data_IF_766554546209
#
_entry.id   IF_766554546209
#
_cell.length_a   1.000
_cell.length_b   1.000
_cell.length_c   1.000
_cell.angle_alpha   90.00
_cell.angle_beta   90.00
_cell.angle_gamma   90.00
#
_symmetry.space_group_name_H-M   'P 1'
#
loop_
_entity.id
_entity.type
_entity.pdbx_description
1 polymer ?
#
# COMPACT_ATOMS: atom_id res chain seq x y z
N UNK A 1 69.53 -27.62 8.00
CA UNK A 1 68.81 -26.78 8.02
C UNK A 1 68.33 -25.39 7.68
N UNK A 2 67.67 -25.21 6.81
CA UNK A 2 67.36 -23.92 6.50
C UNK A 2 66.46 -23.99 4.77
N UNK A 3 65.26 -23.96 4.82
CA UNK A 3 64.25 -24.20 4.08
C UNK A 3 64.08 -22.46 3.49
N UNK A 4 64.41 -21.62 2.59
CA UNK A 4 64.08 -20.18 2.10
C UNK A 4 62.92 -20.46 1.99
N UNK A 5 61.76 -19.61 2.68
CA UNK A 5 60.55 -19.15 2.19
C UNK A 5 60.99 -18.59 1.08
N UNK A 6 60.01 -18.68 -0.56
CA UNK A 6 59.91 -17.51 -0.95
C UNK A 6 58.68 -16.98 -0.96
N UNK A 7 58.81 -15.57 -1.11
CA UNK A 7 57.63 -14.79 -0.52
C UNK A 7 56.50 -14.36 -2.26
N UNK A 8 55.77 -14.58 -2.38
CA UNK A 8 55.27 -14.23 -3.52
C UNK A 8 54.98 -12.84 -3.63
N UNK A 9 55.74 -11.58 -4.29
CA UNK A 9 55.38 -10.51 -4.84
C UNK A 9 54.37 -10.12 -5.36
N UNK A 10 53.03 -9.56 -4.83
CA UNK A 10 51.96 -8.78 -5.25
C UNK A 10 52.09 -7.55 -5.92
N UNK A 11 51.99 -7.10 -7.14
CA UNK A 11 52.06 -6.11 -7.57
C UNK A 11 50.57 -5.22 -7.72
N UNK A 12 50.42 -4.74 -6.72
CA UNK A 12 48.79 -3.96 -6.73
C UNK A 12 49.17 -2.96 -7.72
N UNK A 13 48.44 -2.58 -9.01
CA UNK A 13 48.70 -1.29 -10.26
C UNK A 13 47.04 -0.90 -9.46
N UNK A 14 47.51 0.13 -9.24
CA UNK A 14 46.01 1.21 -9.15
C UNK A 14 45.79 2.22 -10.27
N UNK A 15 45.05 1.64 -10.58
CA UNK A 15 44.42 2.88 -12.34
C UNK A 15 43.89 4.07 -11.40
N UNK A 16 44.66 5.21 -12.33
CA UNK A 16 44.25 6.67 -11.55
C UNK A 16 42.84 6.94 -12.02
N UNK A 17 41.88 7.40 -10.69
CA UNK A 17 40.84 7.69 -10.91
C UNK A 17 40.66 8.78 -12.33
N UNK A 18 40.03 8.22 -13.49
CA UNK A 18 39.81 9.68 -14.28
C UNK A 18 39.14 10.98 -13.20
N UNK A 19 39.33 12.19 -13.12
CA UNK A 19 38.88 13.34 -12.61
C UNK A 19 37.65 13.66 -13.62
N UNK A 20 36.22 13.15 -12.53
CA UNK A 20 35.41 13.47 -12.89
C UNK A 20 34.61 14.90 -12.94
N UNK A 21 34.51 15.65 -14.00
CA UNK A 21 34.30 17.04 -14.07
C UNK A 21 33.35 17.75 -13.24
N UNK A 22 33.36 17.31 -12.20
CA UNK A 22 31.48 17.55 -11.00
C UNK A 22 31.78 19.42 -10.71
N UNK A 23 32.22 20.61 -11.90
CA UNK A 23 31.78 21.51 -12.08
C UNK A 23 30.68 22.06 -12.61
N UNK A 24 29.98 20.78 -14.13
CA UNK A 24 29.07 21.10 -15.03
C UNK A 24 27.41 20.86 -14.80
N UNK A 25 26.94 20.29 -13.35
CA UNK A 25 25.58 19.87 -13.35
C UNK A 25 25.05 21.40 -12.87
N UNK A 26 25.47 22.23 -11.79
CA UNK A 26 24.79 22.98 -11.43
C UNK A 26 24.60 24.52 -12.81
N UNK A 27 25.49 24.57 -13.47
CA UNK A 27 25.08 25.14 -14.72
C UNK A 27 23.90 24.90 -15.76
N UNK A 28 23.86 23.43 -16.15
CA UNK A 28 22.82 22.79 -16.52
C UNK A 28 21.59 23.05 -15.68
N UNK A 29 21.25 23.14 -14.81
CA UNK A 29 20.29 23.09 -13.65
C UNK A 29 20.07 24.36 -13.89
N UNK A 30 20.99 25.43 -14.04
CA UNK A 30 20.41 27.16 -14.45
C UNK A 30 19.96 26.92 -15.67
N UNK A 31 20.77 26.42 -16.84
CA UNK A 31 20.25 26.80 -18.29
C UNK A 31 18.81 26.24 -18.48
N UNK A 32 18.52 25.17 -17.64
CA UNK A 32 17.27 24.92 -17.85
C UNK A 32 16.02 25.31 -17.46
N UNK A 33 16.71 26.11 -15.94
CA UNK A 33 15.31 26.94 -15.15
C UNK A 33 15.45 28.29 -15.81
N UNK A 34 16.07 29.05 -17.09
CA UNK A 34 16.35 30.27 -17.79
C UNK A 34 15.29 30.05 -18.74
N UNK A 35 15.63 28.32 -19.29
CA UNK A 35 14.74 28.33 -20.74
C UNK A 35 13.34 27.77 -20.16
N UNK A 36 13.05 27.36 -19.23
CA UNK A 36 11.24 27.28 -18.20
C UNK A 36 11.05 28.56 -18.39
N UNK A 37 11.72 29.60 -17.80
CA UNK A 37 11.28 31.02 -17.76
C UNK A 37 10.82 31.69 -18.99
N UNK A 38 12.05 31.35 -19.99
CA UNK A 38 12.06 32.23 -21.24
C UNK A 38 10.55 31.47 -21.75
N UNK A 39 10.58 30.16 -21.73
CA UNK A 39 9.00 29.33 -22.19
C UNK A 39 7.68 29.77 -21.89
N UNK A 40 7.83 30.05 -20.29
CA UNK A 40 6.35 30.75 -19.73
C UNK A 40 6.33 32.40 -19.96
N UNK A 41 7.27 32.89 -20.45
CA UNK A 41 7.15 34.33 -20.71
C UNK A 41 6.64 34.49 -22.20
N UNK A 42 7.19 33.30 -22.92
CA UNK A 42 6.61 33.16 -24.63
C UNK A 42 5.47 33.06 -24.39
N UNK A 43 4.57 31.72 -23.58
CA UNK A 43 3.57 31.54 -23.25
C UNK A 43 2.06 32.60 -23.08
N UNK A 44 2.93 33.28 -21.59
CA UNK A 44 2.18 34.38 -21.29
C UNK A 44 1.66 35.29 -22.55
N UNK A 45 3.03 36.04 -23.10
CA UNK A 45 3.06 36.90 -24.59
C UNK A 45 2.19 36.78 -25.65
N UNK A 46 2.49 35.02 -25.80
CA UNK A 46 0.98 34.92 -26.84
C UNK A 46 -0.24 34.72 -25.99
N UNK A 47 -0.47 34.43 -24.81
CA UNK A 47 -1.62 34.91 -24.35
C UNK A 47 -2.24 36.00 -24.24
N UNK A 48 -1.59 36.87 -24.42
CA UNK A 48 -1.77 38.56 -24.42
C UNK A 48 -2.31 38.93 -25.34
N UNK A 49 -1.65 38.24 -26.95
CA UNK A 49 -2.13 39.00 -27.86
C UNK A 49 -3.37 38.36 -28.64
N UNK A 50 -4.00 37.10 -27.86
CA UNK A 50 -5.25 36.73 -27.78
C UNK A 50 -6.19 37.26 -27.51
N UNK A 51 -7.51 37.08 -27.98
CA UNK A 51 -8.47 37.80 -27.87
C UNK A 51 -9.08 36.64 -26.76
N UNK A 52 -10.55 37.39 -25.79
CA UNK A 52 -10.89 36.51 -25.03
C UNK A 52 -11.92 35.65 -25.51
N UNK A 53 -12.15 35.45 -26.06
CA UNK A 53 -13.05 34.88 -27.16
C UNK A 53 -12.16 33.40 -27.29
N UNK A 54 -11.56 33.93 -28.06
CA UNK A 54 -10.21 32.56 -28.53
C UNK A 54 -9.72 31.74 -27.59
N UNK A 55 -9.39 32.89 -26.27
CA UNK A 55 -8.92 32.05 -25.03
C UNK A 55 -10.17 31.47 -24.24
N UNK A 56 -11.21 31.52 -24.47
CA UNK A 56 -12.51 30.71 -23.84
C UNK A 56 -12.56 29.70 -24.64
N UNK A 57 -12.56 29.42 -26.03
CA UNK A 57 -12.32 28.47 -26.77
C UNK A 57 -11.57 27.26 -26.76
N UNK A 58 -9.91 28.11 -26.36
CA UNK A 58 -8.83 26.95 -26.00
C UNK A 58 -9.32 26.57 -24.27
N UNK A 59 -9.71 27.63 -23.37
CA UNK A 59 -9.78 26.86 -22.24
C UNK A 59 -11.18 25.47 -22.20
N UNK A 60 -11.94 25.94 -23.14
CA UNK A 60 -13.22 24.65 -23.04
C UNK A 60 -12.89 23.23 -24.33
N UNK A 61 -11.71 23.55 -24.74
CA UNK A 61 -11.24 22.35 -25.12
C UNK A 61 -10.40 21.42 -24.23
N UNK A 62 -9.76 22.33 -23.17
CA UNK A 62 -9.09 21.51 -21.88
C UNK A 62 -9.86 21.21 -21.24
N UNK A 63 -11.23 21.64 -20.94
CA UNK A 63 -11.92 21.38 -19.51
C UNK A 63 -13.17 20.53 -20.24
N UNK A 64 -13.15 20.18 -21.55
CA UNK A 64 -14.25 19.41 -22.22
C UNK A 64 -13.24 17.53 -22.40
N UNK A 65 -12.07 17.03 -21.99
CA UNK A 65 -11.73 16.10 -21.80
C UNK A 65 -12.56 14.52 -21.63
N UNK A 66 -13.63 15.15 -20.26
CA UNK A 66 -14.78 14.04 -20.06
C UNK A 66 -15.98 13.82 -20.60
N UNK A 67 -16.32 14.74 -21.63
CA UNK A 67 -17.82 14.71 -21.98
C UNK A 67 -17.66 14.30 -23.17
N UNK A 68 -16.31 14.23 -24.12
CA UNK A 68 -16.17 13.48 -25.71
C UNK A 68 -15.94 12.11 -25.10
N UNK A 69 -15.07 11.65 -23.86
CA UNK A 69 -14.86 10.20 -23.77
C UNK A 69 -16.15 9.48 -23.46
N UNK A 70 -17.10 10.20 -22.57
CA UNK A 70 -18.44 9.27 -22.00
C UNK A 70 -19.65 9.49 -22.48
N UNK A 71 -19.59 10.27 -23.44
CA UNK A 71 -20.92 10.13 -23.99
C UNK A 71 -21.12 10.74 -25.85
N UNK A 72 -19.66 10.40 -26.04
CA UNK A 72 -19.46 10.06 -27.68
C UNK A 72 -20.53 10.87 -28.62
N UNK A 73 -20.26 12.60 -28.33
CA UNK A 73 -20.74 13.57 -29.29
C UNK A 73 -19.58 14.42 -30.03
N UNK A 74 -20.10 14.47 -31.20
CA UNK A 74 -19.30 15.40 -32.60
C UNK A 74 -17.73 15.99 -31.28
N UNK A 75 -16.93 16.17 -32.11
CA UNK A 75 -15.93 17.37 -31.04
C UNK A 75 -15.97 18.56 -31.45
N UNK A 76 -15.85 19.70 -31.16
CA UNK A 76 -15.94 20.63 -32.01
C UNK A 76 -15.03 21.03 -32.49
N UNK A 77 -14.11 20.28 -32.74
CA UNK A 77 -13.50 20.35 -34.09
C UNK A 77 -13.71 19.62 -35.23
N UNK A 78 -15.02 19.38 -35.68
CA UNK A 78 -15.26 19.36 -36.86
C UNK A 78 -15.69 20.82 -37.72
N UNK A 79 -14.22 20.76 -38.71
CA UNK A 79 -14.50 21.83 -39.53
C UNK A 79 -16.20 21.91 -39.88
N UNK A 80 -17.05 23.29 -39.79
CA UNK A 80 -18.48 23.48 -40.04
C UNK A 80 -18.39 23.25 -41.94
N UNK A 81 -18.43 22.44 -42.38
CA UNK A 81 -18.71 21.86 -43.77
C UNK A 81 -20.16 22.01 -43.78
N UNK A 82 -20.22 23.02 -44.54
CA UNK A 82 -22.01 22.96 -45.30
C UNK A 82 -22.30 22.03 -46.33
N UNK A 83 -21.45 21.33 -46.69
CA UNK A 83 -21.72 20.26 -47.63
C UNK A 83 -20.84 18.99 -47.18
N UNK A 84 -22.29 18.34 -46.85
CA UNK A 84 -21.76 17.01 -46.47
C UNK A 84 -21.89 15.83 -48.00
N UNK A 85 -21.11 16.17 -48.83
CA UNK A 85 -21.00 15.62 -50.51
C UNK A 85 -19.72 15.03 -50.46
N UNK A 86 -20.20 13.59 -50.15
CA UNK A 86 -18.96 12.58 -51.16
C UNK A 86 -18.87 12.69 -52.25
N UNK A 87 -18.01 13.31 -52.91
CA UNK A 87 -17.99 13.85 -54.71
C UNK A 87 -16.66 13.08 -55.25
N UNK A 88 -17.05 11.73 -55.90
CA UNK A 88 -15.87 11.01 -56.31
C UNK A 88 -14.98 11.98 -57.14
N UNK A 89 -13.90 12.29 -57.10
CA UNK A 89 -12.43 12.63 -58.02
C UNK A 89 -12.78 11.93 -59.49
N UNK A 90 -13.57 12.62 -60.72
CA UNK A 90 -13.67 11.93 -61.63
C UNK A 90 -12.43 11.82 -63.14
N UNK A 91 -11.10 11.98 -62.14
CA UNK A 91 -10.14 12.06 -62.74
C UNK A 91 -9.07 11.50 -62.22
N UNK A 92 -9.51 10.76 -60.93
CA UNK A 92 -8.79 9.04 -60.12
C UNK A 92 -9.54 8.37 -59.79
N UNK A 93 -9.04 6.72 -60.31
CA UNK A 93 -9.99 5.58 -59.98
C UNK A 93 -9.39 4.96 -58.82
N UNK A 94 -9.19 5.94 -57.80
CA UNK A 94 -9.23 5.32 -56.53
C UNK A 94 -10.15 6.16 -55.43
N UNK A 95 -10.27 5.19 -54.69
CA UNK A 95 -11.77 5.48 -53.80
C UNK A 95 -10.96 6.96 -53.19
N UNK A 96 -11.89 7.74 -53.05
CA UNK A 96 -12.08 8.84 -52.03
C UNK A 96 -11.76 8.83 -50.69
N UNK A 97 -9.83 9.09 -49.80
CA UNK A 97 -9.97 9.08 -48.90
C UNK A 97 -10.77 9.56 -48.19
N UNK A 98 -12.09 9.40 -47.47
CA UNK A 98 -12.30 9.35 -46.14
C UNK A 98 -11.36 8.87 -45.01
N UNK A 99 -10.23 9.79 -44.60
CA UNK A 99 -9.46 8.95 -43.25
C UNK A 99 -10.44 9.07 -42.64
N UNK A 100 -11.57 8.02 -42.25
CA UNK A 100 -11.80 7.43 -41.00
C UNK A 100 -10.65 6.75 -40.59
N UNK A 101 -9.46 7.33 -39.67
CA UNK A 101 -8.40 7.11 -38.65
C UNK A 101 -8.80 5.77 -38.06
N UNK A 102 -9.26 4.77 -38.94
CA UNK A 102 -9.24 3.66 -37.98
C UNK A 102 -8.27 3.37 -36.92
N UNK A 103 -8.22 3.24 -35.26
CA UNK A 103 -7.55 3.84 -34.42
C UNK A 103 -6.96 3.14 -34.48
N UNK A 104 -5.57 2.68 -35.35
CA UNK A 104 -4.79 1.55 -35.28
C UNK A 104 -3.39 2.85 -35.66
N UNK A 105 -2.68 3.69 -35.37
CA UNK A 105 -1.76 4.20 -35.12
C UNK A 105 -1.32 3.97 -33.46
N UNK A 106 0.03 3.60 -33.87
CA UNK A 106 0.67 3.40 -32.16
C UNK A 106 0.97 4.87 -32.13
N UNK A 107 0.55 6.13 -32.43
CA UNK A 107 0.83 7.47 -31.70
C UNK A 107 -0.51 7.92 -31.10
N UNK A 108 -1.76 7.44 -31.71
CA UNK A 108 -2.95 8.19 -31.19
C UNK A 108 -3.36 7.20 -29.95
N UNK A 109 -3.11 6.19 -30.01
CA UNK A 109 -3.29 4.57 -28.68
C UNK A 109 -2.08 5.48 -27.57
N UNK A 110 -1.21 5.75 -28.00
CA UNK A 110 0.41 6.33 -26.40
C UNK A 110 -0.30 7.88 -26.38
N UNK A 111 -1.13 8.53 -26.76
CA UNK A 111 -1.26 10.27 -25.96
C UNK A 111 -3.19 9.93 -25.60
N UNK A 112 -3.78 9.01 -26.27
CA UNK A 112 -5.14 8.65 -25.52
C UNK A 112 -5.08 7.57 -24.12
N UNK A 113 -4.06 6.97 -24.05
CA UNK A 113 -3.34 5.89 -23.32
C UNK A 113 -2.81 6.93 -21.83
N UNK A 114 -2.38 8.50 -21.85
CA UNK A 114 -1.46 9.19 -21.41
C UNK A 114 -2.66 10.02 -20.71
N UNK A 115 -3.26 10.53 -21.37
CA UNK A 115 -4.58 11.28 -20.73
C UNK A 115 -5.76 10.68 -20.05
N UNK A 116 -5.69 9.19 -20.29
CA UNK A 116 -6.63 8.83 -19.18
C UNK A 116 -5.62 8.50 -17.70
N UNK A 117 -4.66 7.65 -17.89
CA UNK A 117 -3.88 8.03 -16.78
C UNK A 117 -4.02 8.81 -15.69
N UNK A 118 -3.45 10.83 -16.89
CA UNK A 118 -3.73 11.59 -16.04
C UNK A 118 -4.73 12.03 -15.04
N UNK A 119 -5.74 11.60 -15.79
CA UNK A 119 -7.47 11.27 -15.70
C UNK A 119 -7.62 10.67 -14.25
N UNK A 120 -7.03 9.75 -14.33
CA UNK A 120 -7.09 8.71 -13.30
C UNK A 120 -6.20 8.63 -12.17
N UNK A 121 -5.26 9.34 -12.28
CA UNK A 121 -4.05 9.67 -11.14
C UNK A 121 -4.94 10.78 -10.42
N UNK A 122 -5.00 11.70 -11.17
CA UNK A 122 -6.13 12.74 -10.79
C UNK A 122 -7.36 12.98 -9.71
N UNK A 123 -8.05 11.81 -10.02
CA UNK A 123 -9.18 11.30 -9.55
C UNK A 123 -8.71 10.25 -8.30
N UNK A 124 -7.88 9.47 -8.43
CA UNK A 124 -7.94 8.99 -7.18
C UNK A 124 -6.93 9.06 -5.93
N UNK A 125 -6.17 10.74 -6.23
CA UNK A 125 -5.60 11.82 -5.09
C UNK A 125 -6.38 12.81 -4.74
N UNK A 126 -7.83 13.08 -5.40
CA UNK A 126 -9.11 13.72 -5.09
C UNK A 126 -9.84 12.75 -3.97
N UNK A 127 -9.71 11.40 -4.37
CA UNK A 127 -10.40 10.18 -3.36
C UNK A 127 -9.63 10.54 -1.95
N UNK A 128 -8.34 9.85 -2.39
CA UNK A 128 -7.19 9.66 -1.17
C UNK A 128 -6.90 11.32 -0.45
N UNK A 129 -7.32 12.48 -0.81
CA UNK A 129 -7.53 13.32 0.13
C UNK A 129 -8.41 13.94 1.36
N UNK A 130 -10.47 13.54 0.54
CA UNK A 130 -11.68 12.95 0.66
C UNK A 130 -11.15 12.51 2.05
N UNK A 131 -10.30 10.89 1.53
CA UNK A 131 -10.27 10.01 3.03
C UNK A 131 -9.70 10.43 3.89
N UNK A 132 -8.39 11.36 4.04
CA UNK A 132 -7.49 11.56 4.39
C UNK A 132 -8.20 12.37 5.45
N UNK A 133 -9.07 13.57 5.11
CA UNK A 133 -10.23 13.59 5.96
C UNK A 133 -11.13 13.51 6.91
N UNK A 134 -11.86 12.35 6.02
CA UNK A 134 -12.81 11.40 7.19
C UNK A 134 -11.90 10.84 8.13
N UNK A 135 -10.75 10.45 8.31
CA UNK A 135 -9.91 9.58 8.87
C UNK A 135 -9.52 10.85 10.36
N UNK A 136 -9.17 11.76 9.46
CA UNK A 136 -8.88 13.16 10.54
C UNK A 136 -9.74 13.32 11.35
N UNK A 137 -11.27 13.59 10.82
CA UNK A 137 -12.23 13.49 11.59
C UNK A 137 -12.65 12.81 12.48
N UNK A 138 -12.41 11.40 12.01
CA UNK A 138 -12.45 10.29 13.08
C UNK A 138 -11.76 10.36 14.38
N UNK A 139 -10.06 10.68 14.29
CA UNK A 139 -9.38 11.03 15.31
C UNK A 139 -9.71 12.06 16.07
N UNK A 140 -10.10 13.20 15.61
CA UNK A 140 -11.22 14.60 16.09
C UNK A 140 -12.10 13.83 17.04
N UNK A 141 -13.12 13.22 16.12
CA UNK A 141 -14.25 13.13 17.34
C UNK A 141 -14.22 11.31 18.72
N UNK A 142 -12.67 10.63 17.76
CA UNK A 142 -12.65 9.75 19.10
C UNK A 142 -12.19 10.55 20.26
N UNK A 143 -10.51 11.84 19.86
CA UNK A 143 -10.35 12.39 21.09
C UNK A 143 -11.42 13.02 22.44
N UNK A 144 -12.83 13.49 21.29
CA UNK A 144 -13.42 14.29 21.98
C UNK A 144 -14.36 13.34 22.82
N UNK A 145 -14.77 12.20 22.46
CA UNK A 145 -15.92 11.21 23.01
C UNK A 145 -14.55 10.74 24.25
N UNK A 146 -13.21 10.33 23.99
CA UNK A 146 -12.66 10.17 25.37
C UNK A 146 -12.31 11.49 26.45
N UNK A 147 -12.58 12.55 25.64
CA UNK A 147 -12.24 13.56 27.21
C UNK A 147 -14.02 13.97 27.43
N UNK A 148 -15.03 13.35 26.71
CA UNK A 148 -16.00 13.62 27.80
C UNK A 148 -16.56 12.55 28.04
N UNK A 149 -16.51 11.50 28.45
CA UNK A 149 -16.46 10.48 29.27
C UNK A 149 -15.29 10.19 30.99
N UNK A 150 -16.16 10.48 31.80
CA UNK A 150 -15.00 10.84 32.99
C UNK A 150 -14.56 9.38 33.07
N UNK A 151 -14.74 8.22 33.05
CA UNK A 151 -14.45 6.96 33.10
C UNK A 151 -13.12 6.89 32.08
N UNK A 152 -12.83 7.53 30.64
CA UNK A 152 -12.44 7.49 29.78
C UNK A 152 -11.18 8.23 29.82
N UNK A 153 -11.24 9.51 30.33
CA UNK A 153 -10.57 10.66 30.69
C UNK A 153 -9.30 10.04 31.38
N UNK A 154 -9.51 8.88 32.62
CA UNK A 154 -8.76 8.55 33.18
C UNK A 154 -7.40 7.99 32.72
N UNK A 155 -8.01 7.40 31.34
CA UNK A 155 -7.01 6.06 30.50
C UNK A 155 -6.26 6.94 29.58
N UNK A 156 -6.33 8.59 29.46
CA UNK A 156 -5.87 9.43 28.17
C UNK A 156 -4.28 8.99 27.91
N UNK A 157 -3.87 9.03 29.07
CA UNK A 157 -2.19 8.51 28.74
C UNK A 157 -1.89 7.24 28.36
N UNK A 158 -3.01 6.51 28.41
CA UNK A 158 -2.82 4.71 28.22
C UNK A 158 -3.47 4.30 26.40
N UNK A 159 -4.19 5.79 26.28
CA UNK A 159 -4.94 5.39 24.75
C UNK A 159 -4.03 6.57 23.99
N UNK A 160 -3.22 6.05 22.90
CA UNK A 160 -2.59 6.85 21.85
C UNK A 160 -3.47 6.88 20.94
N UNK A 161 -3.39 8.01 19.40
CA UNK A 161 -4.63 8.15 18.18
C UNK A 161 -3.19 8.84 17.45
N UNK A 162 -2.85 7.97 16.38
CA UNK A 162 -1.84 8.76 15.91
C UNK A 162 -2.24 8.53 14.24
N UNK A 163 -2.15 9.15 13.05
CA UNK A 163 -2.26 9.18 11.83
C UNK A 163 -0.63 8.74 11.53
N UNK A 164 -0.98 7.45 10.24
CA UNK A 164 -0.01 6.74 9.50
C UNK A 164 0.02 6.60 8.60
N UNK A 165 0.70 6.33 7.35
CA UNK A 165 0.90 5.82 6.32
C UNK A 165 -0.33 4.99 5.35
N UNK A 166 -0.73 4.45 6.60
CA UNK A 166 -1.68 2.74 6.73
C UNK A 166 -3.13 3.13 6.68
N UNK A 167 -3.36 4.30 7.86
CA UNK A 167 -4.41 5.08 8.08
C UNK A 167 -4.43 5.68 9.32
N UNK A 168 -5.38 5.47 10.54
CA UNK A 168 -5.38 6.18 11.39
C UNK A 168 -5.04 4.79 12.22
N UNK A 169 -4.48 4.86 13.72
CA UNK A 169 -3.90 3.49 14.63
C UNK A 169 -4.27 4.32 16.19
N UNK A 170 -4.95 3.47 16.35
CA UNK A 170 -5.14 3.48 17.81
C UNK A 170 -4.88 2.75 18.59
N UNK A 171 -3.84 3.38 19.60
CA UNK A 171 -3.07 2.02 20.58
C UNK A 171 -3.87 2.49 21.96
N UNK A 172 -4.09 0.87 22.31
CA UNK A 172 -4.53 0.95 24.12
C UNK A 172 -2.95 0.19 24.49
N UNK A 173 -2.31 0.95 25.90
CA UNK A 173 -1.31 0.17 26.21
C UNK A 173 -1.56 -0.41 27.70
N UNK A 174 -0.86 -1.27 28.26
CA UNK A 174 -1.40 -1.59 29.45
C UNK A 174 0.34 -0.74 30.08
N UNK A 175 -0.45 -0.16 32.08
CA UNK A 175 0.81 -0.53 32.89
C UNK A 175 0.77 -1.14 34.15
N UNK A 176 1.43 -0.88 34.51
CA UNK A 176 1.96 -2.42 36.03
C UNK A 176 0.85 -2.16 36.70
N UNK A 177 0.17 -0.55 36.90
CA UNK A 177 -1.11 -0.43 37.61
C UNK A 177 -2.36 -0.25 37.26
N UNK A 178 -2.36 -0.80 36.55
CA UNK A 178 -3.56 -0.52 35.27
C UNK A 178 -3.44 -1.67 34.34
N UNK A 179 -3.44 -3.08 34.27
CA UNK A 179 -3.39 -3.80 32.89
C UNK A 179 -4.92 -3.56 32.34
N UNK A 180 -4.70 -4.00 30.82
CA UNK A 180 -6.11 -3.69 30.58
C UNK A 180 -6.59 -5.31 30.28
N UNK A 181 -5.86 -6.49 30.03
CA UNK A 181 -5.97 -7.78 30.76
C UNK A 181 -6.13 -8.28 31.74
N UNK A 182 -6.32 -9.28 32.34
CA UNK A 182 -5.79 -10.23 33.54
C UNK A 182 -4.91 -10.54 32.94
N UNK A 183 -3.46 -10.91 34.69
CA UNK A 183 -2.63 -11.28 34.08
C UNK A 183 -2.81 -12.76 33.09
N UNK A 184 -1.63 -12.80 32.37
CA UNK A 184 -2.03 -14.22 31.56
C UNK A 184 -2.84 -14.79 31.12
N UNK A 185 -4.17 -13.72 30.60
CA UNK A 185 -5.35 -13.91 30.53
C UNK A 185 -5.60 -12.96 29.55
N UNK A 186 -6.79 -13.43 28.29
CA UNK A 186 -7.21 -12.89 27.09
C UNK A 186 -8.35 -12.17 27.93
N UNK A 187 -8.53 -12.13 29.40
CA UNK A 187 -9.96 -12.03 30.03
C UNK A 187 -9.84 -10.02 30.09
N UNK A 188 -10.58 -9.72 29.32
CA UNK A 188 -10.33 -7.83 29.50
C UNK A 188 -11.19 -7.67 31.02
N UNK A 189 -10.21 -6.17 31.06
CA UNK A 189 -10.62 -5.44 32.53
C UNK A 189 -11.92 -4.69 32.52
N UNK A 190 -12.58 -4.70 33.21
CA UNK A 190 -13.98 -3.19 33.16
C UNK A 190 -14.13 -2.19 32.26
N UNK A 191 -12.66 -1.80 32.56
CA UNK A 191 -12.04 -0.38 31.95
C UNK A 191 -11.65 -0.51 30.33
N UNK A 192 -10.91 -1.62 30.24
CA UNK A 192 -10.69 -1.97 28.73
C UNK A 192 -12.31 -1.92 27.97
N UNK A 193 -13.14 -3.12 28.52
CA UNK A 193 -14.17 -3.19 28.11
C UNK A 193 -14.75 -2.21 27.55
N UNK A 194 -14.98 -0.86 28.62
CA UNK A 194 -15.44 0.29 28.26
C UNK A 194 -15.20 1.37 27.07
N UNK A 195 -13.39 1.30 27.21
CA UNK A 195 -12.82 2.04 25.92
C UNK A 195 -13.25 1.21 25.18
N UNK A 196 -12.94 0.16 24.49
CA UNK A 196 -12.94 -0.53 23.33
C UNK A 196 -14.49 -0.37 22.46
N UNK A 197 -15.75 -0.82 23.75
CA UNK A 197 -17.38 -0.14 22.95
C UNK A 197 -17.36 1.10 23.03
N UNK A 198 -16.69 2.36 23.65
CA UNK A 198 -17.20 3.48 23.11
C UNK A 198 -16.29 4.06 21.36
N UNK A 199 -15.04 3.05 21.60
CA UNK A 199 -14.78 3.35 20.59
C UNK A 199 -15.50 2.43 19.09
N UNK A 200 -15.42 1.47 19.63
CA UNK A 200 -16.47 0.08 18.35
C UNK A 200 -17.70 1.03 17.90
N UNK A 201 -18.28 1.89 18.51
CA UNK A 201 -19.80 3.01 18.17
C UNK A 201 -18.76 3.89 17.22
N UNK A 202 -18.07 4.61 17.42
CA UNK A 202 -17.53 5.78 16.82
C UNK A 202 -16.39 5.37 15.50
N UNK A 203 -16.03 3.94 15.14
CA UNK A 203 -15.71 3.52 14.16
C UNK A 203 -17.26 3.41 13.26
N UNK A 204 -18.10 3.00 13.13
CA UNK A 204 -18.59 2.90 12.33
C UNK A 204 -19.14 4.32 11.33
N UNK A 205 -18.82 5.45 11.69
CA UNK A 205 -19.15 6.68 11.39
C UNK A 205 -18.37 6.62 9.65
N UNK A 206 -17.18 5.78 9.96
CA UNK A 206 -16.38 5.69 8.52
C UNK A 206 -16.66 4.33 7.92
N UNK A 207 -16.65 4.29 6.48
CA UNK A 207 -16.56 3.18 5.71
C UNK A 207 -15.39 2.14 5.96
N UNK A 208 -14.49 2.95 6.32
CA UNK A 208 -12.83 1.64 6.17
C UNK A 208 -12.77 0.37 7.39
N UNK A 209 -12.49 -0.09 6.54
CA UNK A 209 -12.46 -1.56 7.30
C UNK A 209 -11.01 -1.28 8.56
N UNK A 210 -10.87 -2.19 9.35
CA UNK A 210 -10.35 -2.52 10.30
C UNK A 210 -8.73 -3.71 10.75
N UNK A 211 -7.72 -3.31 11.24
CA UNK A 211 -7.09 -4.55 11.44
C UNK A 211 -6.75 -4.18 13.28
N UNK A 212 -7.15 -5.27 13.89
CA UNK A 212 -6.76 -5.92 15.42
C UNK A 212 -5.54 -6.27 15.41
N UNK A 213 -4.73 -6.06 16.22
CA UNK A 213 -3.38 -6.20 16.92
C UNK A 213 -3.32 -6.71 18.30
N UNK A 214 -2.27 -8.18 18.09
CA UNK A 214 -2.32 -7.84 19.52
C UNK A 214 -0.73 -7.88 19.72
N UNK A 215 -0.08 -7.26 20.95
CA UNK A 215 1.17 -7.03 20.85
C UNK A 215 1.36 -7.48 22.99
N UNK A 216 2.49 -8.49 23.13
CA UNK A 216 3.35 -8.74 24.95
C UNK A 216 4.22 -8.55 24.78
N UNK A 217 4.74 -8.26 26.00
CA UNK A 217 6.09 -7.75 26.39
C UNK A 217 6.65 -9.40 26.04
N UNK A 218 8.29 -8.98 26.16
CA UNK A 218 8.94 -10.13 26.12
C UNK A 218 8.74 -10.83 27.33
N UNK A 219 7.80 -10.94 28.59
CA UNK A 219 8.59 -11.65 29.80
C UNK A 219 7.28 -13.17 29.68
N UNK A 220 8.47 -14.23 29.54
CA UNK A 220 8.05 -15.41 29.24
C UNK A 220 6.91 -15.85 29.75
N UNK A 221 6.39 -16.52 29.25
CA UNK A 221 5.12 -17.20 29.42
C UNK A 221 5.22 -18.51 29.96
N UNK A 222 4.52 -18.52 31.51
CA UNK A 222 4.39 -19.61 32.74
C UNK A 222 4.86 -21.17 31.57
N UNK A 223 4.09 -21.16 30.66
CA UNK A 223 3.96 -22.42 30.15
C UNK A 223 5.19 -22.98 29.65
N UNK A 224 5.85 -21.65 28.77
CA UNK A 224 6.96 -22.28 27.38
C UNK A 224 6.25 -22.55 26.40
N UNK A 225 7.51 -22.18 25.36
CA UNK A 225 7.39 -22.47 23.93
C UNK A 225 6.57 -23.28 23.20
N UNK A 226 6.81 -24.86 24.50
CA UNK A 226 5.92 -26.03 23.91
C UNK A 226 4.29 -25.75 23.53
N UNK A 227 3.81 -25.00 23.98
CA UNK A 227 2.49 -24.95 24.64
C UNK A 227 1.92 -23.55 23.89
N UNK A 228 1.04 -22.94 25.09
CA UNK A 228 0.84 -21.88 25.01
C UNK A 228 1.98 -20.73 25.29
N UNK A 229 1.95 -19.66 24.55
CA UNK A 229 3.10 -18.83 24.76
C UNK A 229 2.11 -17.14 24.63
N UNK A 230 3.45 -16.70 24.37
CA UNK A 230 2.98 -14.97 23.81
C UNK A 230 2.22 -14.56 22.26
N UNK A 231 2.60 -15.78 21.93
CA UNK A 231 1.83 -15.94 20.64
C UNK A 231 0.48 -16.04 19.99
N UNK A 232 -0.31 -17.15 21.07
CA UNK A 232 -1.36 -17.30 21.40
C UNK A 232 -2.32 -16.47 22.24
N UNK A 233 -1.37 -15.82 23.16
CA UNK A 233 -1.71 -14.95 24.11
C UNK A 233 -2.41 -13.40 23.41
N UNK A 234 -1.41 -13.06 22.84
CA UNK A 234 -1.24 -11.61 21.65
C UNK A 234 -2.76 -12.35 20.68
N UNK A 235 -3.01 -13.06 19.65
CA UNK A 235 -3.96 -13.51 19.00
C UNK A 235 -5.37 -13.47 20.02
N UNK A 236 -5.24 -14.23 21.18
CA UNK A 236 -6.86 -14.38 22.14
C UNK A 236 -6.84 -12.75 22.10
N UNK A 237 -5.65 -12.03 22.97
CA UNK A 237 -6.30 -10.54 23.15
C UNK A 237 -6.59 -9.18 22.03
N UNK A 238 -6.32 -10.00 20.85
CA UNK A 238 -6.86 -9.16 19.93
C UNK A 238 -8.23 -9.47 19.36
N UNK A 239 -8.50 -10.67 19.73
CA UNK A 239 -9.68 -11.64 19.23
C UNK A 239 -10.95 -11.06 20.13
N UNK A 240 -10.43 -10.88 21.58
CA UNK A 240 -11.12 -10.25 22.70
C UNK A 240 -11.36 -9.32 22.69
N UNK A 241 -10.63 -8.36 22.10
CA UNK A 241 -10.55 -6.66 21.73
C UNK A 241 -11.93 -6.54 20.89
N UNK A 242 -11.66 -7.81 19.90
CA UNK A 242 -12.48 -8.31 18.27
C UNK A 242 -14.06 -7.80 18.68
N UNK A 243 -14.08 -8.67 19.96
CA UNK A 243 -15.65 -8.96 20.47
C UNK A 243 -16.23 -8.24 21.05
N UNK A 244 -15.37 -7.12 21.89
CA UNK A 244 -15.72 -6.05 22.53
C UNK A 244 -15.88 -4.93 21.76
N UNK A 245 -15.07 -4.25 20.36
CA UNK A 245 -15.74 -3.53 19.34
C UNK A 245 -16.69 -3.95 19.03
N UNK A 246 -17.11 -5.15 18.67
CA UNK A 246 -18.47 -5.35 18.06
C UNK A 246 -19.79 -5.19 19.16
N UNK A 247 -19.74 -5.92 20.77
CA UNK A 247 -20.41 -5.45 21.76
C UNK A 247 -20.59 -4.04 22.17
N UNK A 248 -19.60 -3.41 21.31
CA UNK A 248 -19.86 -2.04 21.45
C UNK A 248 -20.61 -1.52 20.35
N UNK A 249 -21.13 -2.13 19.49
CA UNK A 249 -22.14 -1.50 18.50
C UNK A 249 -21.26 -1.81 16.91
N UNK A 250 -20.21 -2.07 17.11
CA UNK A 250 -18.88 -2.37 15.82
C UNK A 250 -19.84 -3.01 14.71
N UNK A 251 -19.49 -2.82 13.63
CA UNK A 251 -19.91 -3.77 12.10
C UNK A 251 -18.94 -4.89 12.06
N UNK A 252 -19.57 -5.79 12.15
CA UNK A 252 -18.39 -7.16 12.19
C UNK A 252 -17.21 -7.34 10.75
N UNK A 253 -18.23 -6.75 9.94
CA UNK A 253 -17.46 -6.91 8.61
C UNK A 253 -16.93 -6.17 7.92
N UNK A 254 -16.43 -4.70 9.38
CA UNK A 254 -15.23 -3.96 9.16
C UNK A 254 -14.06 -4.67 9.20
N UNK A 255 -13.83 -5.64 10.50
CA UNK A 255 -12.69 -6.48 10.44
C UNK A 255 -12.21 -7.58 9.24
N UNK A 256 -10.79 -7.02 8.95
CA UNK A 256 -10.28 -6.98 7.55
C UNK A 256 -9.26 -8.46 8.48
N UNK A 257 -8.76 -8.22 9.31
CA UNK A 257 -7.85 -9.20 10.03
C UNK A 257 -7.65 -8.37 11.37
N UNK A 258 -7.39 -9.94 12.20
CA UNK A 258 -7.16 -9.96 13.75
C UNK A 258 -5.48 -10.88 13.71
N UNK A 259 -4.62 -10.46 14.05
CA UNK A 259 -2.86 -10.14 14.10
C UNK A 259 -2.51 -10.35 15.63
N UNK A 260 -2.04 -11.89 15.86
CA UNK A 260 -0.84 -12.04 17.37
C UNK A 260 0.56 -12.01 16.83
N UNK A 261 0.93 -10.89 17.07
CA UNK A 261 2.67 -10.20 17.38
C UNK A 261 3.30 -10.65 18.59
N UNK A 262 2.86 -11.08 19.40
CA UNK A 262 3.97 -11.69 20.51
C UNK A 262 4.76 -10.14 21.14
N UNK A 263 6.14 -10.59 21.41
CA UNK A 263 7.00 -9.43 21.62
C UNK A 263 7.82 -9.16 20.62
N UNK A 264 7.41 -9.48 19.27
CA UNK A 264 8.59 -9.36 17.88
C UNK A 264 8.30 -7.97 17.49
N UNK A 265 7.36 -6.60 18.31
CA UNK A 265 7.30 -5.36 17.92
C UNK A 265 7.23 -4.99 19.15
N UNK A 266 8.02 -4.94 20.14
CA UNK A 266 8.24 -3.83 21.01
C UNK A 266 8.21 -2.18 20.82
N UNK A 267 7.07 -1.68 21.14
CA UNK A 267 6.82 -0.58 21.79
C UNK A 267 7.96 0.72 22.49
N UNK A 268 8.66 -0.24 23.62
CA UNK A 268 9.67 0.24 24.17
C UNK A 268 11.17 -0.84 23.80
N UNK A 269 11.42 -0.23 22.40
CA UNK A 269 12.95 -1.32 22.15
C UNK A 269 13.92 -1.02 23.22
N UNK A 270 14.38 -0.23 24.21
CA UNK A 270 15.46 -0.53 25.04
C UNK A 270 15.13 -1.46 26.58
N UNK A 271 13.89 -1.26 26.78
CA UNK A 271 13.18 -2.31 27.49
C UNK A 271 12.20 -3.35 26.97
N UNK A 272 12.64 -4.57 26.53
CA UNK A 272 11.09 -5.53 26.59
C UNK A 272 10.33 -5.81 27.54
N UNK A 273 10.54 -6.05 28.18
CA UNK A 273 9.88 -6.31 29.90
C UNK A 273 9.13 -5.02 30.02
N UNK A 274 9.02 -3.71 29.13
CA UNK A 274 8.35 -2.49 29.66
C UNK A 274 7.08 -3.35 29.46
N UNK A 275 6.08 -3.04 30.57
CA UNK A 275 4.36 -3.33 30.58
C UNK A 275 4.17 -2.31 29.03
N UNK A 276 4.55 -1.48 28.83
CA UNK A 276 4.04 -0.77 27.71
C UNK A 276 4.08 -1.12 26.52
N UNK A 277 5.03 -2.12 26.47
CA UNK A 277 5.03 -3.14 25.00
C UNK A 277 3.59 -4.25 24.92
N UNK A 278 2.91 -4.48 26.41
CA UNK A 278 1.63 -5.29 25.95
C UNK A 278 0.54 -4.29 25.95
N UNK A 279 0.09 -3.90 24.37
CA UNK A 279 -1.23 -3.33 24.07
C UNK A 279 -1.55 -4.32 22.99
N UNK A 280 -3.07 -3.37 22.49
CA UNK A 280 -3.64 -3.45 21.39
C UNK A 280 -3.61 -2.48 20.47
N UNK A 281 -3.47 -2.73 19.15
CA UNK A 281 -3.70 -2.08 18.11
C UNK A 281 -4.62 -1.83 16.85
N UNK A 282 -5.43 -1.20 16.93
CA UNK A 282 -6.67 -1.00 15.86
C UNK A 282 -6.42 -0.05 14.64
N UNK A 283 -6.13 -0.45 13.41
CA UNK A 283 -5.37 -0.12 12.62
C UNK A 283 -7.00 0.67 11.71
N UNK A 284 -7.59 2.09 11.68
CA UNK A 284 -8.42 1.85 10.34
C UNK A 284 -7.85 2.02 9.32
N UNK A 285 -7.70 1.60 8.24
CA UNK A 285 -7.19 1.40 7.28
C UNK A 285 -7.66 2.22 6.27
N UNK A 286 -6.72 2.95 5.24
CA UNK A 286 -7.49 3.98 4.59
C UNK A 286 -7.42 2.88 3.17
N UNK A 287 -8.36 3.14 1.99
CA UNK A 287 -8.49 2.43 0.77
C UNK A 287 -6.78 2.04 0.22
N UNK A 288 -6.07 2.60 -0.23
CA UNK A 288 -4.76 2.20 -0.63
C UNK A 288 -4.11 0.92 0.29
N UNK A 289 -4.14 0.80 1.32
CA UNK A 289 -4.12 -0.08 2.33
C UNK A 289 -4.66 -1.13 2.53
N UNK A 290 -6.09 -1.28 2.48
CA UNK A 290 -6.88 -2.22 2.67
C UNK A 290 -6.83 -2.92 0.81
N UNK A 291 -6.33 -2.24 -0.39
CA UNK A 291 -6.43 -2.70 -1.65
C UNK A 291 -4.89 -3.59 -1.44
N UNK A 292 -4.33 -3.02 -0.79
CA UNK A 292 -2.80 -3.90 -1.14
C UNK A 292 -3.64 -5.04 -0.60
N UNK A 293 -3.88 -5.00 1.00
CA UNK A 293 -3.99 -6.13 1.82
C UNK A 293 -4.45 -7.85 1.05
N UNK A 294 -5.59 -6.86 0.67
CA UNK A 294 -6.89 -7.98 -0.08
C UNK A 294 -6.19 -8.13 -1.16
N UNK A 295 -5.73 -7.68 -1.94
CA UNK A 295 -4.49 -8.17 -3.09
C UNK A 295 -3.51 -9.05 -3.17
N UNK A 296 -2.86 -8.67 -2.00
CA UNK A 296 -2.07 -9.81 -1.40
C UNK A 296 -2.44 -11.02 -1.12
N UNK A 297 -3.43 -11.51 -0.46
CA UNK A 297 -4.42 -12.96 -0.36
C UNK A 297 -5.25 -13.56 -1.32
N UNK A 298 -5.43 -12.75 -2.28
CA UNK A 298 -5.37 -13.18 -3.86
C UNK A 298 -5.12 -13.53 -4.54
N UNK A 299 -3.70 -13.09 -4.81
CA UNK A 299 -2.12 -13.19 -5.53
C UNK A 299 -1.64 -14.93 -5.18
N UNK A 300 -2.21 -15.74 -5.95
CA UNK A 300 -1.69 -17.20 -5.80
C UNK A 300 -0.65 -17.22 -6.83
N UNK A 301 0.53 -16.69 -6.69
CA UNK A 301 1.61 -17.39 -7.12
C UNK A 301 1.84 -18.99 -7.35
N UNK A 302 1.26 -19.59 -8.32
CA UNK A 302 1.21 -21.25 -8.89
C UNK A 302 2.78 -21.31 -8.68
N UNK A 303 3.78 -21.60 -7.69
CA UNK A 303 4.82 -22.30 -7.80
C UNK A 303 4.95 -23.08 -8.79
N UNK A 304 4.82 -23.15 -10.33
CA UNK A 304 5.16 -23.98 -11.13
C UNK A 304 6.25 -24.68 -11.16
N UNK A 305 6.82 -25.91 -10.85
CA UNK A 305 7.57 -26.63 -11.04
C UNK A 305 8.77 -26.48 -11.64
N UNK A 306 8.30 -26.05 -12.95
CA UNK A 306 9.26 -25.27 -14.26
C UNK A 306 9.92 -23.68 -13.77
N UNK A 307 10.35 -23.59 -12.46
CA UNK A 307 11.47 -22.42 -12.12
C UNK A 307 12.54 -23.04 -12.49
N UNK A 308 13.32 -22.09 -13.41
CA UNK A 308 14.24 -22.98 -14.15
C UNK A 308 15.76 -22.91 -13.61
N UNK A 309 15.42 -24.53 -13.35
CA UNK A 309 16.52 -25.23 -12.53
C UNK A 309 16.39 -26.78 -12.40
N UNK A 310 15.30 -26.65 -12.31
CA UNK A 310 14.44 -28.56 -12.06
C UNK A 310 15.12 -29.33 -12.62
N UNK A 311 14.62 -29.08 -13.99
CA UNK A 311 15.44 -29.80 -15.14
C UNK A 311 17.09 -30.37 -15.14
N UNK A 312 17.67 -29.72 -14.61
CA UNK A 312 19.11 -29.93 -14.58
C UNK A 312 19.73 -30.42 -13.47
N UNK A 313 18.98 -31.03 -12.08
CA UNK A 313 19.31 -32.11 -11.48
C UNK A 313 18.14 -33.22 -11.68
N UNK A 314 17.42 -33.82 -12.85
CA UNK A 314 16.96 -35.13 -12.27
C UNK A 314 17.96 -35.57 -13.55
N UNK A 315 19.14 -35.41 -14.52
CA UNK A 315 19.99 -36.09 -15.24
C UNK A 315 21.22 -36.40 -14.60
N UNK A 316 21.59 -35.36 -13.50
CA UNK A 316 22.72 -35.59 -12.49
C UNK A 316 23.18 -37.17 -11.48
N UNK A 317 21.62 -37.10 -11.24
CA UNK A 317 21.56 -38.39 -10.30
C UNK A 317 21.32 -39.49 -11.19
N UNK A 318 22.22 -40.38 -11.54
CA UNK A 318 21.88 -41.60 -12.15
C UNK A 318 21.11 -42.89 -11.44
N UNK A 319 20.25 -43.40 -12.37
CA UNK A 319 19.45 -44.19 -12.09
C UNK A 319 19.57 -45.01 -10.76
N UNK A 320 18.93 -44.94 -9.72
CA UNK A 320 19.36 -45.81 -8.23
C UNK A 320 18.37 -46.99 -9.07
N UNK A 321 19.08 -48.09 -8.35
CA UNK A 321 18.29 -49.93 -8.78
C UNK A 321 17.07 -49.99 -8.03
N UNK A 322 16.39 -50.29 -8.70
CA UNK A 322 14.97 -51.00 -8.18
C UNK A 322 15.00 -51.85 -7.12
N UNK A 323 14.56 -51.34 -5.74
CA UNK A 323 14.95 -52.55 -4.86
C UNK A 323 13.46 -53.33 -5.13
N UNK A 324 13.63 -54.59 -5.53
CA UNK A 324 12.71 -55.42 -5.28
C UNK A 324 11.77 -55.88 -4.04
N UNK A 325 10.43 -56.26 -3.93
CA UNK A 325 9.79 -56.33 -2.31
C UNK A 325 10.26 -57.36 -1.94
N UNK A 326 10.49 -57.52 -0.83
CA UNK A 326 10.20 -58.51 -0.02
C UNK A 326 9.32 -59.14 0.95
N UNK A 327 8.87 -60.28 0.68
CA UNK A 327 7.59 -60.73 1.23
C UNK A 327 7.60 -60.57 2.57
N UNK A 328 6.62 -60.04 3.44
CA UNK A 328 6.31 -60.51 4.74
C UNK A 328 5.85 -61.26 5.40
N UNK A 329 6.52 -61.99 6.40
CA UNK A 329 6.17 -62.96 7.27
C UNK A 329 5.72 -62.73 8.31
N UNK A 330 4.42 -63.16 9.03
CA UNK A 330 3.28 -63.13 10.03
C UNK A 330 4.11 -64.38 10.49
N UNK A 331 4.18 -63.31 12.12
CA UNK A 331 4.63 -64.01 13.55
C UNK A 331 3.46 -64.68 14.40
N UNK A 332 3.22 -66.57 13.97
CA UNK A 332 2.80 -67.26 15.27
C UNK A 332 3.12 -66.59 16.27
N UNK A 333 1.69 -66.97 16.92
CA UNK A 333 1.36 -66.73 18.08
C UNK A 333 1.49 -68.45 19.50
N UNK A 334 2.30 -67.65 20.10
CA UNK A 334 2.03 -68.56 21.51
C UNK A 334 0.44 -68.45 22.21
#
# INVERSE_FOLDING_TARGET
MSKGKERAIVVKRVTAAKKSHHGGAWKLAYADFMTAMMAFFLLMWLLSSVTPVQLKGIAEYFQQPLKAALFGGDRSAEDSSIVKGGGRDISTDKDGVTRRSDGDTTNATRTASKSDDEAINQQQGSLERREQVRLHDLQIKLMAAIEANPILRQFKQQIRVDSTLTGLRIEIVDTQKRPMFATASDDVEPYMRDILRAIGQTLNDVPNRIVVQGHTDAVPYAGGEKGYSNWELSADRANASRRELIAGGMDEDKVLRVIGLASAQNLNKADPLDPENRRISIIVLNKKSEDALTRDDTSTTTLSNDAAGAKALGSAFGAAPAVAPQPVTVPAKP
#
